data_IF_941035601628
#
_entry.id   IF_941035601628
#
_cell.length_a   1.000
_cell.length_b   1.000
_cell.length_c   1.000
_cell.angle_alpha   90.00
_cell.angle_beta   90.00
_cell.angle_gamma   90.00
#
_symmetry.space_group_name_H-M   'P 1'
#
loop_
_entity.id
_entity.type
_entity.pdbx_description
1 polymer ?
#
# COMPACT_ATOMS: atom_id res chain seq x y z
N UNK A 1 22.18 15.85 3.82
CA UNK A 1 20.75 15.27 3.42
C UNK A 1 19.76 16.41 2.23
N UNK A 2 19.81 15.87 1.02
CA UNK A 2 18.63 16.87 0.20
C UNK A 2 17.77 16.49 -0.02
N UNK A 3 16.93 16.95 1.31
CA UNK A 3 15.17 16.41 1.46
C UNK A 3 14.52 17.35 0.36
N UNK A 4 15.15 18.63 0.24
CA UNK A 4 14.45 19.66 -1.12
C UNK A 4 14.75 19.11 -2.60
N UNK A 5 15.68 18.34 -2.48
CA UNK A 5 15.87 17.86 -3.94
C UNK A 5 14.78 16.94 -4.16
N UNK A 6 14.76 15.72 -3.02
CA UNK A 6 13.51 14.71 -3.50
C UNK A 6 11.96 15.54 -3.94
N UNK A 7 11.47 16.18 -2.71
CA UNK A 7 10.12 16.95 -2.82
C UNK A 7 10.20 17.87 -3.83
N UNK A 8 11.18 18.79 -4.43
CA UNK A 8 10.98 18.45 -6.05
C UNK A 8 11.04 18.15 -6.94
N UNK A 9 11.43 17.05 -7.04
CA UNK A 9 11.81 16.05 -8.01
C UNK A 9 10.33 15.01 -8.13
N UNK A 10 9.65 15.05 -6.69
CA UNK A 10 8.88 14.39 -6.85
C UNK A 10 7.25 15.86 -7.13
N UNK A 11 7.67 16.65 -7.04
CA UNK A 11 6.70 17.89 -7.26
C UNK A 11 6.49 17.81 -8.85
N UNK A 12 7.85 17.57 -8.96
CA UNK A 12 8.24 17.40 -10.46
C UNK A 12 7.47 16.72 -11.18
N UNK A 13 7.02 15.33 -10.70
CA UNK A 13 6.65 13.93 -11.67
C UNK A 13 5.16 14.55 -11.16
N UNK A 14 4.51 14.94 -10.35
CA UNK A 14 3.38 15.30 -9.79
C UNK A 14 2.67 16.35 -10.62
N UNK A 15 3.29 17.05 -11.05
CA UNK A 15 3.26 18.11 -11.79
C UNK A 15 2.80 17.95 -13.37
N UNK A 16 4.09 16.91 -13.94
CA UNK A 16 3.98 16.54 -15.09
C UNK A 16 2.30 15.62 -15.25
N UNK A 17 1.97 15.07 -14.41
CA UNK A 17 0.94 14.22 -14.38
C UNK A 17 -0.23 15.42 -14.37
N UNK A 18 -0.28 15.96 -14.01
CA UNK A 18 -1.13 16.75 -13.52
C UNK A 18 -1.32 17.82 -15.40
N UNK A 19 -0.64 18.15 -16.13
CA UNK A 19 -0.20 19.30 -17.12
C UNK A 19 -0.38 18.57 -17.95
N UNK A 20 0.64 17.50 -17.97
CA UNK A 20 0.47 16.98 -19.31
C UNK A 20 -0.10 15.60 -19.75
N UNK A 21 -0.85 14.94 -18.61
CA UNK A 21 -1.38 13.65 -18.45
C UNK A 21 -2.68 13.95 -18.48
N UNK A 22 -3.04 14.99 -17.45
CA UNK A 22 -4.35 15.79 -17.18
C UNK A 22 -4.65 14.65 -16.19
N UNK A 23 -4.04 13.89 -15.01
CA UNK A 23 -4.38 13.80 -14.15
C UNK A 23 -4.66 14.72 -12.89
N UNK A 24 -5.92 13.97 -12.33
CA UNK A 24 -6.44 14.73 -11.45
C UNK A 24 -5.55 15.13 -10.68
N UNK A 25 -5.21 16.19 -9.82
CA UNK A 25 -4.31 16.31 -8.61
C UNK A 25 -4.38 15.50 -7.32
N UNK A 26 -6.03 15.15 -7.09
CA UNK A 26 -5.71 14.28 -5.95
C UNK A 26 -5.15 12.57 -6.26
N UNK A 27 -5.29 12.15 -7.48
CA UNK A 27 -4.69 10.97 -7.96
C UNK A 27 -3.41 10.73 -7.92
N UNK A 28 -3.15 12.32 -8.71
CA UNK A 28 -1.53 12.54 -9.34
C UNK A 28 -0.35 11.77 -8.43
N UNK A 29 -0.15 11.65 -7.18
CA UNK A 29 0.98 11.34 -6.38
C UNK A 29 0.95 9.42 -6.70
N UNK A 30 -0.35 9.11 -5.99
CA UNK A 30 -0.21 7.32 -6.52
C UNK A 30 0.39 6.92 -8.03
N UNK A 31 -0.35 7.80 -8.89
CA UNK A 31 -0.23 7.78 -10.05
C UNK A 31 1.44 7.56 -10.74
N UNK A 32 2.05 8.86 -9.94
CA UNK A 32 3.30 8.86 -10.65
C UNK A 32 4.46 7.45 -9.96
N UNK A 33 4.10 7.36 -8.44
CA UNK A 33 4.31 6.65 -7.43
C UNK A 33 4.61 5.00 -8.84
N UNK A 34 3.31 4.85 -8.89
CA UNK A 34 3.02 3.51 -9.40
C UNK A 34 3.48 3.59 -11.06
N UNK A 35 3.98 4.63 -12.04
CA UNK A 35 4.52 4.73 -13.31
C UNK A 35 6.38 5.01 -12.98
N UNK A 36 6.60 5.27 -11.95
CA UNK A 36 7.80 5.54 -11.90
C UNK A 36 8.35 4.13 -11.27
N UNK A 37 7.50 3.00 -10.52
CA UNK A 37 7.96 1.90 -9.76
C UNK A 37 7.97 0.73 -11.04
N UNK A 38 7.08 0.84 -12.00
CA UNK A 38 6.83 0.22 -13.55
C UNK A 38 8.10 0.60 -14.23
N UNK A 39 8.62 1.72 -14.33
CA UNK A 39 9.55 1.89 -15.18
C UNK A 39 10.96 1.75 -14.78
N UNK A 40 11.38 1.94 -13.42
CA UNK A 40 12.11 1.22 -12.67
C UNK A 40 12.25 -0.49 -12.46
N UNK A 41 11.23 -1.13 -12.48
CA UNK A 41 10.84 -2.07 -12.28
C UNK A 41 11.33 -3.04 -14.05
N UNK A 42 10.84 -2.87 -15.14
CA UNK A 42 11.27 -2.91 -16.38
C UNK A 42 12.70 -2.88 -16.74
N UNK A 43 13.31 -1.50 -16.02
CA UNK A 43 14.83 -1.11 -16.42
C UNK A 43 15.48 -2.11 -16.12
N UNK A 44 15.23 -2.36 -14.32
CA UNK A 44 16.14 -3.33 -13.80
C UNK A 44 16.32 -5.14 -14.49
N UNK A 45 14.80 -5.01 -14.60
CA UNK A 45 14.80 -6.20 -15.27
C UNK A 45 15.98 -6.43 -16.80
N UNK A 46 15.88 -5.39 -17.54
CA UNK A 46 16.64 -4.92 -18.54
C UNK A 46 18.25 -4.68 -18.40
N UNK A 47 18.45 -4.65 -16.81
CA UNK A 47 19.86 -4.21 -16.86
C UNK A 47 20.52 -2.71 -16.58
N UNK A 48 19.62 -1.71 -16.71
CA UNK A 48 19.93 -0.42 -17.04
C UNK A 48 19.12 0.04 -16.20
N UNK A 49 19.10 0.05 -14.91
CA UNK A 49 18.68 0.62 -13.46
C UNK A 49 19.16 1.88 -13.25
N UNK A 50 20.62 1.63 -13.33
CA UNK A 50 21.56 2.58 -12.90
C UNK A 50 21.19 4.02 -13.68
N UNK A 51 21.64 3.88 -14.86
CA UNK A 51 21.02 4.94 -15.75
C UNK A 51 19.00 5.44 -15.39
N UNK A 52 18.63 4.64 -15.42
CA UNK A 52 17.03 5.19 -15.40
C UNK A 52 16.69 5.49 -13.72
N UNK A 53 17.60 5.32 -12.74
CA UNK A 53 17.49 5.92 -11.71
C UNK A 53 17.86 7.40 -11.59
N UNK A 54 19.05 7.23 -12.36
CA UNK A 54 19.64 9.37 -12.62
C UNK A 54 18.75 9.62 -13.95
N UNK A 55 17.95 9.16 -14.85
CA UNK A 55 17.19 9.86 -15.77
C UNK A 55 16.06 10.29 -15.45
N UNK A 56 15.71 9.75 -14.27
CA UNK A 56 13.87 9.86 -13.05
C UNK A 56 14.34 11.36 -12.48
N UNK A 57 15.72 11.05 -11.46
CA UNK A 57 15.78 12.24 -11.14
C UNK A 57 16.24 13.62 -11.79
N UNK A 58 16.59 13.58 -12.91
CA UNK A 58 16.71 14.81 -13.97
C UNK A 58 15.42 15.51 -14.21
N UNK A 59 14.85 14.35 -14.92
CA UNK A 59 13.23 14.27 -15.72
C UNK A 59 12.31 14.96 -14.19
N UNK A 60 12.20 14.80 -13.22
CA UNK A 60 11.53 15.27 -12.40
C UNK A 60 12.03 17.15 -12.20
N UNK A 61 13.38 17.04 -11.79
CA UNK A 61 13.64 18.19 -11.77
C UNK A 61 13.15 19.25 -12.93
N UNK A 62 13.41 18.82 -14.08
CA UNK A 62 13.01 19.36 -15.56
C UNK A 62 11.95 19.86 -14.83
N UNK A 63 10.86 18.65 -15.43
CA UNK A 63 9.17 18.99 -15.20
C UNK A 63 9.04 19.85 -13.99
N UNK A 64 9.64 19.96 -12.57
CA UNK A 64 9.84 20.97 -11.90
C UNK A 64 9.98 22.26 -12.27
N UNK A 65 10.97 22.53 -12.76
CA UNK A 65 11.15 24.41 -13.34
C UNK A 65 10.60 24.30 -14.60
N UNK A 66 9.86 23.26 -15.50
CA UNK A 66 9.47 23.65 -16.56
C UNK A 66 7.77 23.88 -16.04
N UNK A 67 7.22 23.57 -14.67
CA UNK A 67 5.97 24.25 -14.43
C UNK A 67 6.10 25.23 -13.72
N UNK A 68 7.40 25.75 -12.82
CA UNK A 68 7.49 26.71 -12.32
C UNK A 68 8.03 27.69 -13.24
N UNK A 69 8.53 27.75 -14.46
CA UNK A 69 8.50 28.89 -14.89
C UNK A 69 7.31 28.73 -15.74
N UNK A 70 6.47 28.10 -16.32
CA UNK A 70 5.07 28.11 -16.41
C UNK A 70 4.01 29.07 -15.63
N UNK A 71 4.21 29.04 -14.49
CA UNK A 71 3.33 29.06 -13.38
C UNK A 71 4.14 30.74 -13.59
N UNK A 72 5.28 31.22 -13.25
CA UNK A 72 5.97 32.21 -13.37
C UNK A 72 5.57 33.37 -14.36
N UNK A 73 5.85 32.85 -15.49
CA UNK A 73 5.83 33.34 -17.14
C UNK A 73 4.24 33.73 -17.94
N UNK A 74 3.54 32.43 -17.49
CA UNK A 74 1.99 33.03 -18.37
C UNK A 74 0.89 32.39 -17.56
N UNK A 75 0.71 31.88 -16.44
CA UNK A 75 -0.29 32.53 -15.51
C UNK A 75 -0.08 31.83 -14.47
N UNK A 76 -0.47 33.12 -13.33
CA UNK A 76 -0.43 32.66 -11.04
C UNK A 76 -1.60 32.14 -11.27
N UNK A 77 -1.76 30.47 -11.61
CA UNK A 77 -2.72 29.88 -11.73
C UNK A 77 -3.29 29.43 -10.16
N UNK A 78 -3.89 30.48 -9.17
CA UNK A 78 -3.62 29.81 -7.63
C UNK A 78 -4.41 28.33 -7.38
N UNK A 79 -4.95 27.44 -8.89
CA UNK A 79 -5.35 26.00 -8.49
C UNK A 79 -4.22 25.06 -8.28
N UNK A 80 -3.30 26.12 -8.97
CA UNK A 80 -1.65 24.75 -8.92
C UNK A 80 -0.75 25.04 -7.68
N UNK A 81 -0.93 26.25 -7.32
CA UNK A 81 -0.17 26.67 -6.61
C UNK A 81 -0.94 25.69 -5.22
N UNK A 82 -1.99 26.05 -4.69
CA UNK A 82 -3.15 25.28 -3.80
C UNK A 82 -2.60 23.81 -3.91
N UNK A 83 -2.85 23.24 -4.94
CA UNK A 83 -2.43 21.62 -5.28
C UNK A 83 -0.96 21.11 -5.30
N UNK A 84 -0.06 22.03 -5.17
CA UNK A 84 1.23 21.62 -4.78
C UNK A 84 1.24 22.02 -3.13
N UNK A 85 0.89 22.86 -2.76
CA UNK A 85 0.99 22.86 -1.83
C UNK A 85 0.32 21.80 -0.80
N UNK A 86 -0.40 21.16 -1.01
CA UNK A 86 -1.08 20.17 -0.06
C UNK A 86 -0.52 18.59 -0.19
N UNK A 87 0.38 18.54 -1.49
CA UNK A 87 1.16 17.59 -1.88
C UNK A 87 2.64 17.75 -0.95
N UNK A 88 2.87 19.15 -1.25
CA UNK A 88 4.70 18.88 -0.18
C UNK A 88 3.99 19.14 1.38
N UNK A 89 2.93 19.36 1.70
CA UNK A 89 2.29 19.02 3.14
C UNK A 89 2.04 17.14 3.36
N UNK A 90 2.18 17.08 2.30
CA UNK A 90 2.12 15.27 2.87
C UNK A 90 3.76 14.92 2.61
N UNK A 91 4.30 15.45 1.74
CA UNK A 91 5.93 14.79 2.04
C UNK A 91 6.44 15.46 2.90
N UNK A 92 6.35 16.49 3.56
CA UNK A 92 6.68 17.40 4.69
C UNK A 92 6.13 16.63 5.98
N UNK A 93 4.90 16.17 6.20
CA UNK A 93 4.47 15.07 7.07
C UNK A 93 5.31 13.71 7.32
N UNK A 94 5.29 13.23 5.95
CA UNK A 94 5.72 11.97 5.53
C UNK A 94 7.27 12.37 6.46
N UNK A 95 8.19 13.40 5.82
CA UNK A 95 9.06 13.66 6.52
C UNK A 95 9.40 13.88 8.38
N UNK A 96 8.41 14.80 8.73
CA UNK A 96 8.30 15.06 10.11
C UNK A 96 7.81 13.69 11.20
N UNK A 97 7.42 12.71 10.83
CA UNK A 97 6.97 11.69 11.09
C UNK A 97 7.74 10.28 11.06
N UNK A 98 9.22 10.46 10.51
CA UNK A 98 10.35 9.67 9.77
C UNK A 98 11.94 9.98 10.24
N UNK A 99 11.85 10.94 10.36
CA UNK A 99 13.10 11.85 10.05
C UNK A 99 13.29 12.11 11.41
N UNK A 100 12.41 12.32 12.27
CA UNK A 100 12.73 13.02 13.45
C UNK A 100 12.66 11.77 14.44
N UNK A 101 12.51 10.71 13.82
CA UNK A 101 13.44 9.56 14.71
C UNK A 101 14.74 8.99 14.74
N UNK A 102 15.36 8.01 15.68
CA UNK A 102 16.11 7.18 15.35
C UNK A 102 16.11 5.47 14.62
N UNK A 103 15.01 5.89 13.66
CA UNK A 103 14.63 4.82 12.99
C UNK A 103 15.72 3.91 12.30
N UNK A 104 16.06 2.78 13.28
CA UNK A 104 16.94 1.41 12.66
C UNK A 104 16.07 1.15 12.12
N UNK A 105 16.42 -0.22 11.32
CA UNK A 105 15.43 -1.62 10.86
C UNK A 105 14.86 -2.56 12.54
N UNK A 106 13.75 -2.77 12.81
CA UNK A 106 14.27 -3.35 14.17
C UNK A 106 13.05 -4.36 14.27
N UNK A 107 12.30 -4.83 12.78
CA UNK A 107 11.69 -6.26 13.05
C UNK A 107 12.43 -7.33 11.69
N UNK A 108 11.97 -8.62 12.52
CA UNK A 108 12.37 -9.74 11.84
C UNK A 108 12.26 -9.58 10.23
N UNK A 109 11.45 -9.17 9.48
CA UNK A 109 11.57 -9.26 8.07
C UNK A 109 12.01 -8.04 7.41
N UNK A 110 12.14 -6.98 8.00
CA UNK A 110 12.60 -5.39 7.77
C UNK A 110 14.53 -5.85 7.59
N UNK A 111 14.87 -6.66 8.93
CA UNK A 111 16.01 -6.73 8.68
C UNK A 111 16.59 -8.04 8.04
N UNK A 112 15.48 -8.74 7.68
CA UNK A 112 16.00 -9.98 6.95
C UNK A 112 15.40 -10.25 5.21
N UNK A 113 14.38 -9.68 4.76
CA UNK A 113 13.75 -9.23 3.35
C UNK A 113 13.22 -8.27 3.02
N UNK A 114 12.95 -7.20 3.94
CA UNK A 114 12.75 -6.18 2.85
C UNK A 114 13.78 -4.95 2.70
N UNK A 115 14.93 -4.52 4.16
CA UNK A 115 15.57 -3.60 3.76
C UNK A 115 16.85 -4.53 3.34
N UNK A 116 17.54 -5.84 3.29
CA UNK A 116 18.64 -6.42 2.53
C UNK A 116 18.34 -6.37 1.23
N UNK A 117 16.93 -6.42 0.34
CA UNK A 117 16.86 -5.90 -0.60
C UNK A 117 17.35 -4.60 -1.17
N UNK A 118 16.45 -3.77 -0.51
CA UNK A 118 16.40 -2.20 -0.78
C UNK A 118 18.20 -1.87 -1.36
N UNK A 119 18.89 -2.63 -0.21
CA UNK A 119 20.41 -1.88 0.10
C UNK A 119 21.43 -2.49 -0.72
N UNK A 120 20.58 -4.37 -1.21
CA UNK A 120 21.76 -4.96 -2.44
C UNK A 120 21.26 -4.20 -3.40
N UNK A 121 19.86 -3.52 -3.99
CA UNK A 121 19.62 -2.26 -5.28
C UNK A 121 20.46 -1.60 -4.95
N UNK A 122 19.89 -0.70 -4.14
CA UNK A 122 21.17 0.52 -3.89
C UNK A 122 22.11 0.22 -4.70
N UNK A 123 23.20 -0.61 -3.79
CA UNK A 123 24.66 -0.69 -4.14
C UNK A 123 25.36 -1.39 -5.57
N UNK A 124 24.24 -2.22 -5.73
CA UNK A 124 24.71 -3.27 -6.87
C UNK A 124 23.94 -2.16 -8.23
N UNK A 125 22.70 -1.62 -8.05
CA UNK A 125 21.96 -1.33 -9.42
C UNK A 125 21.72 -2.14 -10.31
N UNK A 126 21.32 -3.15 -9.77
CA UNK A 126 20.53 -4.13 -10.45
C UNK A 126 19.35 -5.09 -9.43
N UNK A 127 19.12 -6.08 -9.98
CA UNK A 127 17.95 -7.11 -9.41
C UNK A 127 19.47 -8.21 -9.09
N UNK A 128 18.73 -8.81 -7.99
CA UNK A 128 19.58 -10.00 -7.60
C UNK A 128 19.25 -11.21 -8.82
N UNK A 129 20.92 -11.84 -8.57
CA UNK A 129 21.40 -12.70 -10.29
C UNK A 129 21.35 -14.15 -9.09
N UNK A 130 21.73 -15.10 -10.27
CA UNK A 130 21.58 -16.40 -9.55
C UNK A 130 23.25 -16.71 -8.70
N UNK A 131 23.61 -16.05 -9.07
CA UNK A 131 25.28 -15.90 -8.24
C UNK A 131 25.53 -14.47 -7.15
N UNK A 132 24.59 -14.18 -6.73
CA UNK A 132 24.32 -13.28 -5.67
C UNK A 132 22.77 -13.25 -5.11
N UNK A 133 22.22 -14.17 -5.44
CA UNK A 133 21.12 -14.53 -4.34
C UNK A 133 21.50 -15.47 -3.13
N UNK A 134 21.09 -15.10 -2.47
CA UNK A 134 21.33 -15.71 -0.53
C UNK A 134 20.12 -15.94 -0.07
N UNK A 135 19.91 -17.18 0.60
CA UNK A 135 18.36 -17.26 1.04
C UNK A 135 17.81 -16.70 1.99
N UNK A 136 18.38 -15.39 2.15
CA UNK A 136 17.77 -14.23 2.50
C UNK A 136 16.82 -13.23 1.17
N UNK A 137 16.71 -13.80 0.47
CA UNK A 137 16.07 -12.76 -0.48
C UNK A 137 15.08 -13.79 -1.34
N UNK A 138 13.50 -13.72 -0.84
CA UNK A 138 12.60 -14.90 -1.34
C UNK A 138 11.76 -14.18 -2.58
N UNK A 139 11.04 -14.98 -2.81
CA UNK A 139 10.30 -14.42 -4.03
C UNK A 139 9.66 -12.96 -3.93
N UNK A 140 9.88 -12.30 -3.41
CA UNK A 140 8.98 -11.07 -2.85
C UNK A 140 9.55 -10.22 -4.36
N UNK A 141 8.35 -9.81 -4.94
CA UNK A 141 8.66 -8.93 -6.06
C UNK A 141 8.81 -7.42 -5.63
N UNK A 142 9.50 -6.59 -6.33
CA UNK A 142 10.84 -5.40 -5.57
C UNK A 142 10.38 -4.52 -5.55
N UNK A 143 9.00 -4.22 -6.38
CA UNK A 143 8.27 -2.74 -6.31
C UNK A 143 8.41 -1.65 -4.91
N UNK A 144 8.65 -2.23 -3.93
CA UNK A 144 8.67 -1.25 -2.97
C UNK A 144 9.80 -0.80 -3.05
N UNK A 145 10.82 -1.86 -3.06
CA UNK A 145 12.36 -1.65 -2.67
C UNK A 145 12.93 -1.04 -3.61
N UNK A 146 12.55 -1.15 -5.07
CA UNK A 146 12.80 -0.07 -6.26
C UNK A 146 12.41 1.26 -6.08
N UNK A 147 11.27 1.69 -5.75
CA UNK A 147 11.04 2.83 -5.43
C UNK A 147 11.40 3.67 -3.98
N UNK A 148 11.57 2.80 -3.16
CA UNK A 148 12.65 3.22 -1.91
C UNK A 148 14.04 3.52 -2.35
N UNK A 149 14.59 2.56 -3.29
CA UNK A 149 16.27 2.93 -3.72
C UNK A 149 15.90 3.89 -5.40
N UNK A 150 14.80 4.52 -5.52
CA UNK A 150 15.00 5.82 -6.36
C UNK A 150 14.83 7.00 -4.93
N UNK A 151 14.57 6.57 -4.08
CA UNK A 151 14.18 7.64 -3.10
C UNK A 151 16.14 7.96 -2.70
N UNK A 152 16.32 7.03 -2.43
CA UNK A 152 17.66 6.30 -1.54
C UNK A 152 18.92 7.38 -2.22
N UNK A 153 18.64 7.19 -3.34
CA UNK A 153 20.07 7.31 -4.35
C UNK A 153 19.57 9.00 -4.86
N UNK A 154 18.40 9.29 -4.78
CA UNK A 154 18.22 10.71 -4.55
C UNK A 154 19.32 11.88 -3.53
N UNK A 155 19.45 10.95 -2.65
CA UNK A 155 19.43 12.15 -1.13
C UNK A 155 20.83 11.54 -0.47
N UNK A 156 21.44 10.06 -0.69
CA UNK A 156 22.90 10.06 -0.01
C UNK A 156 22.81 10.32 1.19
N UNK A 157 21.62 9.77 2.25
CA UNK A 157 21.39 9.89 3.64
C UNK A 157 21.11 8.68 4.20
N UNK A 158 20.91 8.70 5.61
CA UNK A 158 20.88 7.50 6.29
C UNK A 158 20.32 6.74 5.74
N UNK A 159 20.80 5.04 5.96
CA UNK A 159 19.63 4.12 4.91
C UNK A 159 18.54 3.52 5.54
N UNK A 160 18.35 3.83 7.19
CA UNK A 160 16.98 2.96 7.50
C UNK A 160 16.11 4.41 7.43
N UNK A 161 16.30 5.40 8.16
CA UNK A 161 15.27 6.38 7.94
C UNK A 161 14.64 7.06 7.15
N UNK A 162 15.27 7.21 6.04
CA UNK A 162 15.04 7.50 4.01
C UNK A 162 13.85 5.87 3.73
N UNK A 163 14.16 4.83 4.07
CA UNK A 163 13.37 3.65 3.81
C UNK A 163 11.83 3.91 4.11
N UNK A 164 11.87 4.23 5.74
CA UNK A 164 10.34 4.59 6.63
C UNK A 164 9.92 6.03 5.83
N UNK A 165 10.91 7.13 5.38
CA UNK A 165 10.33 7.93 4.58
C UNK A 165 9.14 7.72 3.22
N UNK A 166 10.59 6.65 2.37
CA UNK A 166 9.84 6.17 1.20
C UNK A 166 8.47 5.52 1.20
N UNK A 167 8.48 4.69 2.34
CA UNK A 167 7.40 4.27 2.21
C UNK A 167 5.87 4.86 2.87
N UNK A 168 6.97 5.47 3.79
CA UNK A 168 5.00 6.67 4.30
C UNK A 168 4.74 7.53 3.11
N UNK A 169 5.59 7.80 2.36
CA UNK A 169 5.31 8.59 1.21
C UNK A 169 4.43 7.78 0.35
N UNK A 170 4.59 6.67 0.25
CA UNK A 170 4.00 5.53 -0.87
C UNK A 170 2.25 5.56 -0.56
N UNK A 171 2.48 4.91 1.23
CA UNK A 171 1.02 4.94 1.95
C UNK A 171 0.34 6.34 1.72
N UNK A 172 0.99 7.22 1.60
CA UNK A 172 -0.07 8.73 2.11
C UNK A 172 -0.26 9.36 0.61
N UNK A 173 0.26 8.59 -0.62
CA UNK A 173 0.14 8.98 -1.96
C UNK A 173 -1.35 8.18 -1.79
N UNK A 174 -1.49 6.89 -1.35
CA UNK A 174 -2.85 6.66 -1.19
C UNK A 174 -4.36 7.19 -0.80
N UNK A 175 -3.36 7.29 0.24
CA UNK A 175 -4.49 8.06 1.21
C UNK A 175 -4.91 9.84 0.80
N UNK A 176 -3.80 10.24 -0.23
CA UNK A 176 -4.44 11.31 -0.63
C UNK A 176 -5.55 11.36 -1.77
N UNK A 177 -5.55 10.35 -2.48
CA UNK A 177 -6.85 9.84 -2.87
C UNK A 177 -8.14 10.45 -2.54
N UNK A 178 -8.22 10.74 -0.82
CA UNK A 178 -9.53 11.16 -0.07
C UNK A 178 -9.76 12.89 -0.61
N UNK A 179 -8.62 13.47 -1.12
CA UNK A 179 -9.10 14.69 -1.26
C UNK A 179 -9.84 15.31 -2.94
N UNK A 180 -10.01 13.88 -3.51
CA UNK A 180 -11.03 14.13 -4.58
C UNK A 180 -12.45 14.95 -3.90
N UNK A 181 -12.91 14.20 -2.63
CA UNK A 181 -13.73 14.75 -2.05
C UNK A 181 -14.28 16.43 -2.37
N UNK A 182 -15.26 16.89 -2.13
CA UNK A 182 -15.81 18.44 -2.03
C UNK A 182 -15.25 19.72 -1.12
N UNK A 183 -15.21 18.89 -0.23
CA UNK A 183 -15.19 19.90 1.03
C UNK A 183 -14.18 19.32 1.80
N UNK A 184 -13.40 20.52 2.00
CA UNK A 184 -12.16 20.37 2.75
C UNK A 184 -12.54 19.32 4.47
N UNK A 185 -13.84 19.53 4.88
CA UNK A 185 -14.47 19.54 5.90
C UNK A 185 -14.45 17.33 6.10
N UNK A 186 -15.23 17.21 4.63
CA UNK A 186 -14.76 15.96 4.50
C UNK A 186 -13.28 15.00 4.05
N UNK A 187 -12.84 15.97 3.59
CA UNK A 187 -11.08 15.42 3.16
C UNK A 187 -10.50 15.34 4.43
N UNK A 188 -10.70 16.40 5.12
CA UNK A 188 -10.07 16.38 6.94
C UNK A 188 -10.55 14.98 8.12
N UNK A 189 -11.67 14.85 7.93
CA UNK A 189 -12.59 13.50 8.23
C UNK A 189 -12.13 12.12 7.54
N UNK A 190 -12.09 12.30 6.50
CA UNK A 190 -11.24 11.05 5.47
C UNK A 190 -9.98 11.10 5.48
N UNK A 191 -9.22 11.46 6.10
CA UNK A 191 -7.80 11.63 6.11
C UNK A 191 -7.71 11.11 7.48
N UNK A 192 -8.20 11.89 8.58
CA UNK A 192 -8.36 11.27 9.98
C UNK A 192 -8.94 9.73 10.02
N UNK A 193 -10.12 9.38 9.42
CA UNK A 193 -10.27 7.87 9.67
C UNK A 193 -9.43 6.97 8.76
N UNK A 194 -8.76 7.64 7.80
CA UNK A 194 -8.15 6.07 6.97
C UNK A 194 -6.16 6.75 8.05
N UNK A 195 -6.27 7.17 8.60
CA UNK A 195 -5.06 7.42 10.02
C UNK A 195 -5.58 6.23 11.02
N UNK A 196 -6.50 6.15 11.47
CA UNK A 196 -6.93 5.67 12.70
C UNK A 196 -6.98 4.17 12.10
N UNK A 197 -7.46 3.79 10.91
CA UNK A 197 -7.63 2.57 10.27
C UNK A 197 -5.92 1.95 10.00
N UNK A 198 -5.15 2.75 9.74
CA UNK A 198 -4.12 2.33 9.80
C UNK A 198 -2.86 2.10 11.22
N UNK A 199 -3.59 3.15 12.34
CA UNK A 199 -2.58 2.45 13.14
C UNK A 199 -3.55 1.88 14.23
N UNK A 200 -4.55 1.55 13.96
CA UNK A 200 -4.89 -0.05 14.25
C UNK A 200 -4.76 -1.20 13.87
N UNK A 201 -4.55 -1.34 12.87
CA UNK A 201 -3.76 -2.58 12.51
C UNK A 201 -2.43 -3.33 12.53
N UNK A 202 -2.23 -4.02 12.55
CA UNK A 202 -1.11 -4.82 13.80
C UNK A 202 0.12 -4.59 12.67
N UNK A 203 0.12 -4.32 11.44
CA UNK A 203 1.18 -3.57 10.55
C UNK A 203 0.92 -1.97 11.11
N UNK A 204 2.09 -1.66 11.63
CA UNK A 204 2.01 0.26 12.24
C UNK A 204 2.95 0.47 11.41
N UNK A 205 2.36 1.51 10.68
CA UNK A 205 2.80 1.69 8.86
C UNK A 205 4.19 3.19 9.29
N UNK A 206 4.07 3.43 10.15
CA UNK A 206 4.98 4.79 10.63
C UNK A 206 6.49 4.08 11.11
N UNK A 207 6.07 2.57 11.79
CA UNK A 207 7.40 2.21 12.46
C UNK A 207 8.04 0.68 11.92
N UNK A 208 7.31 0.54 11.06
CA UNK A 208 7.44 -0.58 9.90
C UNK A 208 7.63 -0.27 8.54
N UNK A 209 8.42 -1.52 7.90
CA UNK A 209 8.73 -1.08 6.42
C UNK A 209 7.97 -2.22 6.01
N UNK A 210 6.69 -2.87 6.37
CA UNK A 210 6.05 -4.30 5.90
C UNK A 210 5.35 -3.65 4.80
N UNK A 211 5.86 -4.17 3.61
CA UNK A 211 4.72 -4.01 2.28
C UNK A 211 3.29 -4.42 2.27
N UNK A 212 2.54 -5.39 3.59
CA UNK A 212 1.71 -5.65 3.73
C UNK A 212 0.73 -4.09 3.64
N UNK A 213 0.91 -3.38 4.46
CA UNK A 213 -0.20 -2.12 4.47
C UNK A 213 -0.05 -1.31 3.42
N UNK A 214 1.05 -1.00 2.08
CA UNK A 214 1.29 -0.95 0.62
C UNK A 214 0.04 -1.38 0.05
N UNK A 215 -0.10 -2.62 0.02
CA UNK A 215 -1.15 -4.02 -1.07
C UNK A 215 -2.24 -3.16 -0.71
N UNK A 216 -2.74 -3.51 0.97
CA UNK A 216 -4.02 -2.87 1.56
C UNK A 216 -4.48 -1.51 1.01
N UNK A 217 -3.63 0.00 1.12
CA UNK A 217 -3.49 1.15 0.57
C UNK A 217 -4.08 1.15 -0.81
N UNK A 218 -3.15 0.35 -1.67
CA UNK A 218 -3.30 0.31 -3.31
C UNK A 218 -4.70 -0.53 -3.53
N UNK A 219 -5.23 -1.57 -3.09
CA UNK A 219 -6.26 -1.96 -3.04
C UNK A 219 -7.37 -0.89 -2.82
N UNK A 220 -7.22 0.03 -1.71
CA UNK A 220 -8.19 1.25 -1.45
C UNK A 220 -8.21 2.04 -2.34
N UNK A 221 -7.00 2.35 -2.57
CA UNK A 221 -6.51 3.51 -3.59
C UNK A 221 -7.78 3.48 -5.23
N UNK A 222 -6.85 2.15 -5.42
CA UNK A 222 -7.47 1.87 -6.99
C UNK A 222 -8.96 1.96 -7.11
N UNK A 223 -9.67 1.22 -5.88
CA UNK A 223 -11.45 1.08 -5.68
C UNK A 223 -12.36 2.91 -5.49
N UNK A 224 -10.96 3.71 -4.72
CA UNK A 224 -11.44 4.69 -3.87
C UNK A 224 -11.06 5.82 -5.63
N UNK A 225 -10.13 5.83 -6.48
CA UNK A 225 -10.28 6.29 -7.39
C UNK A 225 -11.74 6.26 -8.51
N UNK A 226 -11.38 4.65 -8.35
CA UNK A 226 -12.84 4.17 -9.73
C UNK A 226 -14.39 4.66 -9.09
N UNK A 227 -14.49 5.06 -7.97
CA UNK A 227 -15.40 5.88 -7.62
C UNK A 227 -15.49 7.40 -7.42
N UNK A 228 -14.33 8.16 -7.05
CA UNK A 228 -14.14 9.16 -6.31
C UNK A 228 -14.30 9.97 -8.14
N UNK A 229 -13.43 9.55 -9.39
CA UNK A 229 -13.17 9.94 -9.89
C UNK A 229 -14.64 10.68 -10.83
N UNK A 230 -14.26 11.81 -11.71
CA UNK A 230 -15.29 12.52 -12.51
C UNK A 230 -14.94 12.67 -14.08
N UNK A 231 -14.43 11.77 -14.39
CA UNK A 231 -13.42 11.29 -15.67
C UNK A 231 -14.02 10.76 -16.45
N UNK A 232 -13.85 10.14 -17.64
CA UNK A 232 -14.43 9.35 -18.50
C UNK A 232 -14.18 8.62 -17.93
N UNK A 233 -15.25 7.45 -18.37
CA UNK A 233 -14.72 5.87 -17.88
C UNK A 233 -13.29 5.21 -18.24
N UNK A 234 -13.12 5.54 -19.92
CA UNK A 234 -11.74 5.04 -20.03
C UNK A 234 -11.10 5.71 -19.93
N UNK A 235 -10.68 7.01 -19.33
CA UNK A 235 -9.78 8.14 -18.85
C UNK A 235 -9.27 6.94 -17.40
N UNK A 236 -10.53 7.45 -16.77
CA UNK A 236 -10.21 6.28 -15.27
C UNK A 236 -9.74 4.90 -15.20
N UNK A 237 -9.77 4.11 -16.35
CA UNK A 237 -9.07 2.96 -16.44
C UNK A 237 -7.66 2.82 -16.75
N UNK A 238 -7.41 3.72 -17.83
CA UNK A 238 -6.23 4.08 -18.28
C UNK A 238 -5.37 4.58 -16.77
N UNK A 239 -5.94 5.58 -15.97
CA UNK A 239 -5.13 5.96 -15.12
C UNK A 239 -5.09 4.62 -14.22
N UNK A 240 -5.84 3.65 -14.15
CA UNK A 240 -6.00 2.50 -12.79
C UNK A 240 -5.01 1.57 -13.12
N UNK A 241 -4.34 1.38 -14.81
CA UNK A 241 -3.76 0.44 -15.12
C UNK A 241 -2.07 0.36 -14.53
N UNK A 242 -1.83 1.58 -14.57
CA UNK A 242 -0.03 0.96 -14.11
C UNK A 242 -0.14 0.91 -12.11
N UNK A 243 -1.38 1.45 -11.56
CA UNK A 243 -1.71 1.16 -10.31
C UNK A 243 -1.71 -0.18 -10.03
N UNK A 244 -3.02 -1.14 -11.18
CA UNK A 244 -2.83 -2.41 -10.72
C UNK A 244 -2.16 -3.07 -10.99
N UNK A 245 -1.29 -2.60 -11.95
CA UNK A 245 0.04 -3.25 -12.47
C UNK A 245 1.39 -3.26 -11.36
N UNK A 246 1.42 -2.17 -10.93
CA UNK A 246 2.02 -1.97 -9.63
C UNK A 246 1.94 -2.63 -8.32
N UNK A 247 0.81 -2.35 -8.14
CA UNK A 247 0.21 -3.74 -6.59
C UNK A 247 0.80 -4.94 -6.99
N UNK A 248 0.93 -5.47 -8.14
CA UNK A 248 1.48 -6.77 -8.06
C UNK A 248 2.85 -7.05 -7.75
N UNK A 249 3.81 -5.98 -7.84
CA UNK A 249 5.12 -5.57 -7.66
C UNK A 249 5.67 -5.47 -6.11
N UNK A 250 4.54 -5.15 -5.44
CA UNK A 250 4.74 -4.57 -3.86
C UNK A 250 4.57 -6.19 -3.32
N UNK A 251 3.92 -7.27 -3.72
CA UNK A 251 3.94 -8.70 -2.25
C UNK A 251 3.54 -9.40 -3.70
N UNK A 252 3.73 -10.89 -3.26
CA UNK A 252 2.72 -11.92 -4.22
C UNK A 252 1.62 -11.86 -4.05
N UNK A 253 1.63 -11.59 -3.21
CA UNK A 253 -0.70 -11.65 -2.64
C UNK A 253 -0.86 -10.31 -3.64
N UNK A 254 -0.24 -9.16 -3.99
CA UNK A 254 -1.15 -8.02 -5.09
C UNK A 254 -1.27 -8.80 -6.16
N UNK A 255 -0.85 -9.94 -6.42
CA UNK A 255 -1.08 -10.33 -7.80
C UNK A 255 -3.17 -10.81 -7.56
N UNK A 256 -3.41 -12.04 -6.81
CA UNK A 256 -4.81 -12.01 -6.99
C UNK A 256 -5.68 -10.83 -6.38
N UNK A 257 -4.94 -9.93 -5.33
CA UNK A 257 -5.55 -8.60 -5.18
C UNK A 257 -5.58 -7.55 -6.73
N UNK A 258 -5.06 -7.88 -7.38
CA UNK A 258 -5.05 -6.74 -8.42
C UNK A 258 -6.04 -7.75 -9.51
N UNK A 259 -6.22 -8.84 -9.71
CA UNK A 259 -7.09 -9.53 -10.22
C UNK A 259 -8.58 -9.09 -10.06
N UNK A 260 -8.60 -9.27 -8.50
CA UNK A 260 -10.02 -9.20 -7.64
C UNK A 260 -10.17 -8.32 -7.73
N UNK A 261 -9.72 -7.15 -7.64
CA UNK A 261 -9.54 -5.62 -7.67
C UNK A 261 -10.47 -4.80 -9.43
N UNK A 262 -9.72 -5.45 -10.45
CA UNK A 262 -10.13 -5.58 -11.84
C UNK A 262 -11.06 -6.10 -12.16
N UNK A 263 -11.54 -7.36 -11.27
CA UNK A 263 -13.06 -7.88 -11.51
C UNK A 263 -14.16 -6.94 -10.98
N UNK A 264 -14.10 -6.48 -9.94
CA UNK A 264 -15.03 -5.57 -9.39
C UNK A 264 -15.08 -4.07 -10.11
N UNK A 265 -14.44 -4.00 -10.62
CA UNK A 265 -14.41 -2.67 -11.48
C UNK A 265 -15.12 -3.17 -12.85
N UNK A 266 -14.71 -4.16 -13.12
CA UNK A 266 -15.49 -4.76 -14.47
C UNK A 266 -16.86 -4.84 -14.59
N UNK A 267 -17.32 -5.32 -13.08
CA UNK A 267 -18.70 -5.39 -13.00
C UNK A 267 -18.66 -3.88 -12.94
N UNK A 268 -18.51 -2.60 -12.31
CA UNK A 268 -18.94 -1.75 -12.28
C UNK A 268 -18.79 -0.79 -13.49
N UNK A 269 -17.98 -1.29 -14.44
CA UNK A 269 -17.86 -0.18 -15.83
C UNK A 269 -17.60 -1.72 -16.93
N UNK A 270 -19.03 -1.90 -17.34
CA UNK A 270 -18.86 -2.77 -18.31
C UNK A 270 -18.72 -2.55 -19.87
N UNK A 271 -18.70 -1.30 -19.87
CA UNK A 271 -19.01 -0.65 -21.26
C UNK A 271 -17.48 -0.68 -22.22
N UNK A 272 -16.29 -0.55 -21.63
CA UNK A 272 -14.96 -0.76 -21.85
C UNK A 272 -13.86 -1.94 -22.17
N UNK A 273 -15.20 -3.14 -22.41
CA UNK A 273 -14.42 -4.50 -22.20
C UNK A 273 -13.37 -4.89 -23.24
N UNK A 274 -12.61 -4.55 -24.29
CA UNK A 274 -11.21 -4.42 -24.86
C UNK A 274 -10.54 -4.02 -23.48
N UNK A 275 -10.50 -2.78 -23.36
CA UNK A 275 -9.22 -1.89 -21.97
C UNK A 275 -9.57 -2.93 -21.28
N UNK A 276 -10.64 -3.40 -20.33
CA UNK A 276 -10.34 -4.35 -18.93
C UNK A 276 -9.76 -5.59 -19.41
N UNK A 277 -10.07 -6.27 -20.75
CA UNK A 277 -9.15 -7.34 -21.13
C UNK A 277 -7.62 -6.93 -21.53
N UNK A 278 -7.16 -5.88 -22.19
CA UNK A 278 -5.92 -5.42 -21.95
C UNK A 278 -5.38 -5.27 -21.34
N UNK A 279 -5.86 -4.77 -20.39
CA UNK A 279 -5.36 -4.29 -18.53
C UNK A 279 -5.28 -5.97 -17.83
N UNK A 280 -6.04 -6.77 -17.97
CA UNK A 280 -6.12 -8.02 -17.37
C UNK A 280 -4.78 -8.88 -18.02
N UNK A 281 -4.67 -8.55 -19.67
CA UNK A 281 -3.40 -8.87 -20.17
C UNK A 281 -2.33 -8.11 -19.32
N UNK A 282 -2.23 -7.03 -19.61
CA UNK A 282 -0.72 -6.63 -18.67
C UNK A 282 -0.36 -6.79 -17.32
N UNK A 283 -1.91 -7.47 -16.94
CA UNK A 283 -1.45 -7.65 -14.88
C UNK A 283 -0.85 -8.95 -15.25
N UNK A 284 -1.35 -9.80 -16.07
CA UNK A 284 -0.53 -11.16 -16.34
C UNK A 284 0.58 -11.31 -17.12
N UNK A 285 0.83 -9.77 -17.45
CA UNK A 285 2.32 -9.73 -18.25
C UNK A 285 3.66 -9.22 -17.48
N UNK A 286 3.10 -8.41 -16.48
CA UNK A 286 3.40 -8.00 -15.28
C UNK A 286 3.80 -9.43 -14.37
N UNK A 287 2.87 -9.85 -14.10
CA UNK A 287 3.01 -11.45 -12.70
C UNK A 287 3.92 -12.08 -13.78
N UNK A 288 4.02 -12.26 -14.73
CA UNK A 288 4.62 -13.70 -15.60
C UNK A 288 6.27 -13.26 -15.25
N UNK A 289 6.04 -11.68 -16.25
CA UNK A 289 7.97 -11.35 -15.94
C UNK A 289 8.12 -11.51 -14.92
N UNK A 290 7.76 -11.61 -13.76
CA UNK A 290 8.48 -11.43 -12.28
C UNK A 290 8.70 -12.67 -11.74
N UNK A 291 7.37 -13.74 -12.71
CA UNK A 291 7.51 -15.15 -12.52
C UNK A 291 9.04 -15.88 -13.04
N UNK A 292 9.56 -15.65 -14.02
CA UNK A 292 10.71 -15.26 -15.50
C UNK A 292 11.67 -15.38 -14.76
N UNK A 293 11.71 -14.05 -13.83
CA UNK A 293 13.17 -13.72 -13.61
C UNK A 293 13.33 -14.28 -12.35
N UNK A 294 12.55 -14.44 -11.02
CA UNK A 294 12.51 -15.30 -9.74
C UNK A 294 12.73 -16.92 -10.11
N UNK A 295 12.18 -17.19 -11.08
CA UNK A 295 12.80 -18.72 -11.53
C UNK A 295 13.65 -18.82 -12.04
N UNK A 296 14.68 -17.60 -12.56
CA UNK A 296 15.98 -18.17 -13.26
C UNK A 296 17.21 -17.82 -11.68
N UNK A 297 16.74 -17.53 -10.60
CA UNK A 297 17.50 -17.07 -9.83
C UNK A 297 17.40 -18.69 -8.91
N UNK A 298 16.96 -19.69 -9.16
CA UNK A 298 16.29 -20.81 -8.41
C UNK A 298 16.34 -20.40 -6.32
N UNK A 299 15.68 -19.17 -6.50
CA UNK A 299 15.49 -19.24 -4.87
C UNK A 299 14.03 -19.95 -4.06
N UNK A 300 14.17 -19.79 -2.70
CA UNK A 300 13.19 -20.26 -2.25
C UNK A 300 12.13 -19.51 -2.52
N UNK A 301 10.88 -20.22 -3.12
CA UNK A 301 9.31 -19.79 -2.99
C UNK A 301 9.33 -18.96 -1.47
N UNK A 302 8.39 -18.21 -1.40
CA UNK A 302 8.01 -17.82 -0.11
C UNK A 302 6.76 -18.93 0.43
N UNK A 303 6.09 -19.16 -1.00
CA UNK A 303 4.92 -20.39 -0.55
C UNK A 303 5.41 -21.46 -1.50
N UNK A 304 5.14 -22.47 -0.98
CA UNK A 304 5.37 -24.07 -1.52
C UNK A 304 4.21 -24.57 -0.86
N UNK A 305 3.04 -25.18 -1.82
CA UNK A 305 2.07 -26.13 -1.68
C UNK A 305 2.54 -27.12 -1.47
N UNK A 306 2.28 -28.29 -0.43
CA UNK A 306 2.93 -29.40 -0.08
C UNK A 306 1.78 -30.54 -0.23
N UNK A 307 1.67 -31.58 -1.21
CA UNK A 307 0.42 -32.09 -1.89
C UNK A 307 -0.06 -32.79 -0.32
N UNK A 308 0.84 -32.95 0.90
CA UNK A 308 0.28 -33.64 1.96
C UNK A 308 -0.04 -32.32 3.10
N UNK A 309 -1.42 -32.10 3.25
CA UNK A 309 -2.01 -31.58 4.38
C UNK A 309 -1.68 -31.82 5.65
N UNK A 310 -1.30 -30.69 6.70
CA UNK A 310 -0.45 -30.88 7.88
C UNK A 310 -1.25 -32.29 8.51
N UNK A 311 -0.81 -32.53 9.29
CA UNK A 311 -1.59 -34.02 10.55
C UNK A 311 -2.14 -33.46 11.11
N UNK A 312 -1.91 -32.25 11.81
CA UNK A 312 -2.71 -30.79 12.29
C UNK A 312 -3.81 -30.26 11.76
N UNK A 313 -4.40 -30.32 10.67
CA UNK A 313 -5.29 -29.96 9.87
C UNK A 313 -6.60 -29.10 10.41
N UNK A 314 -6.86 -30.36 11.64
CA UNK A 314 -7.84 -29.55 12.57
C UNK A 314 -7.55 -28.53 13.59
N UNK A 315 -6.86 -28.49 13.87
CA UNK A 315 -6.36 -27.81 15.14
C UNK A 315 -5.63 -26.42 14.16
N UNK A 316 -5.08 -26.62 13.13
CA UNK A 316 -5.25 -25.02 12.50
C UNK A 316 -6.39 -24.74 12.26
N UNK A 317 -7.43 -25.02 11.60
CA UNK A 317 -8.46 -24.84 11.40
C UNK A 317 -9.17 -24.01 12.40
N UNK A 318 -8.99 -25.06 13.54
CA UNK A 318 -9.75 -24.48 15.34
C UNK A 318 -9.29 -23.18 15.48
N UNK A 319 -7.95 -23.18 15.53
CA UNK A 319 -7.21 -21.71 15.48
C UNK A 319 -7.15 -20.58 15.02
N UNK A 320 -7.44 -20.74 13.15
CA UNK A 320 -7.65 -19.86 12.24
C UNK A 320 -8.95 -19.19 12.38
N UNK A 321 -10.42 -19.89 12.71
CA UNK A 321 -11.77 -19.93 13.06
C UNK A 321 -11.65 -18.86 14.41
N UNK A 322 -11.14 -19.33 15.38
CA UNK A 322 -10.87 -18.75 16.35
C UNK A 322 -10.11 -17.13 16.36
N UNK A 323 -8.90 -17.07 15.53
CA UNK A 323 -8.54 -15.91 15.33
C UNK A 323 -9.49 -15.03 14.38
N UNK A 324 -10.08 -15.30 13.38
CA UNK A 324 -11.04 -14.57 12.43
C UNK A 324 -12.56 -14.56 13.37
N UNK A 325 -12.92 -15.10 14.23
CA UNK A 325 -14.40 -14.64 14.98
C UNK A 325 -14.17 -13.99 16.06
N UNK A 326 -13.09 -14.62 16.99
CA UNK A 326 -12.47 -13.50 18.04
C UNK A 326 -10.90 -13.33 18.20
N UNK A 327 -10.58 -12.21 18.28
CA UNK A 327 -9.26 -11.61 19.36
C UNK A 327 -8.76 -11.94 19.89
N UNK A 328 -7.95 -12.84 20.04
CA UNK A 328 -6.56 -13.74 21.22
C UNK A 328 -6.06 -12.75 22.26
N UNK A 329 -6.73 -13.08 23.03
CA UNK A 329 -5.86 -11.89 24.45
C UNK A 329 -4.94 -11.02 24.91
N UNK A 330 -4.34 -10.31 23.87
CA UNK A 330 -3.73 -9.51 24.01
C UNK A 330 -4.15 -8.16 23.87
N UNK A 331 -4.97 -7.67 24.83
CA UNK A 331 -5.92 -6.71 25.60
C UNK A 331 -5.01 -5.28 24.86
N UNK A 332 -3.82 -5.20 24.01
CA UNK A 332 -3.50 -3.71 24.55
C UNK A 332 -3.93 -2.49 23.01
N UNK A 333 -4.54 -3.26 22.06
CA UNK A 333 -5.05 -2.49 21.07
C UNK A 333 -6.52 -2.71 20.94
N UNK A 334 -7.17 -1.47 20.45
CA UNK A 334 -8.40 -1.37 20.26
C UNK A 334 -8.97 -2.41 18.81
N UNK A 335 -8.05 -3.68 18.82
CA UNK A 335 -8.21 -4.07 17.50
C UNK A 335 -9.53 -4.93 17.09
N UNK A 336 -11.15 -4.31 15.97
CA UNK A 336 -12.06 -5.19 16.10
C UNK A 336 -11.66 -6.58 15.29
N UNK A 337 -12.24 -7.59 15.48
CA UNK A 337 -12.22 -8.86 14.81
C UNK A 337 -12.26 -8.36 13.67
N UNK A 338 -11.98 -8.92 12.94
CA UNK A 338 -11.89 -9.41 11.35
C UNK A 338 -13.54 -9.19 10.57
N UNK A 339 -14.27 -10.18 11.61
CA UNK A 339 -15.57 -10.36 11.36
C UNK A 339 -16.29 -9.44 12.01
N UNK A 340 -16.28 -9.06 12.82
CA UNK A 340 -16.89 -7.79 13.67
C UNK A 340 -16.71 -6.43 12.47
N UNK A 341 -15.85 -5.87 12.37
CA UNK A 341 -14.83 -5.30 11.12
C UNK A 341 -15.59 -5.54 9.88
N UNK A 342 -16.27 -6.52 9.35
CA UNK A 342 -17.14 -7.08 8.63
C UNK A 342 -18.52 -6.92 8.95
N UNK A 343 -18.79 -7.09 10.16
CA UNK A 343 -19.91 -6.96 10.33
C UNK A 343 -20.78 -5.29 10.28
N UNK A 344 -20.08 -4.25 10.85
CA UNK A 344 -19.68 -2.84 11.53
C UNK A 344 -20.14 -2.64 9.92
N UNK A 345 -19.09 -2.56 9.08
CA UNK A 345 -18.86 -2.21 7.51
C UNK A 345 -20.30 -2.79 6.91
N UNK A 346 -20.91 -3.57 6.78
CA UNK A 346 -21.72 -4.53 6.63
C UNK A 346 -23.01 -3.60 6.91
N UNK A 347 -23.44 -3.24 8.35
CA UNK A 347 -24.10 -2.20 8.98
C UNK A 347 -24.22 -1.18 8.14
N UNK A 348 -22.98 -0.65 8.28
CA UNK A 348 -22.92 0.69 7.91
C UNK A 348 -23.31 1.09 6.27
N UNK A 349 -23.09 0.16 5.51
CA UNK A 349 -23.37 -0.03 3.77
C UNK A 349 -24.51 0.07 3.76
N UNK A 350 -25.51 -0.79 4.84
CA UNK A 350 -27.12 -1.35 4.24
C UNK A 350 -27.70 -0.19 4.41
N UNK A 351 -27.57 0.21 6.12
CA UNK A 351 -28.48 1.01 6.85
C UNK A 351 -28.15 2.46 5.96
N UNK A 352 -26.76 3.23 5.50
CA UNK A 352 -26.56 4.31 4.88
C UNK A 352 -26.72 4.28 3.11
N UNK A 353 -26.36 3.17 2.96
CA UNK A 353 -26.16 3.44 1.30
C UNK A 353 -27.32 2.67 0.76
N UNK A 354 -28.55 3.59 0.11
CA UNK A 354 -29.58 2.96 -1.01
C UNK A 354 -28.92 2.46 -1.74
N UNK A 355 -28.04 3.02 -2.47
CA UNK A 355 -28.21 2.93 -3.87
C UNK A 355 -27.24 1.52 -4.16
N UNK A 356 -28.17 0.68 -5.28
CA UNK A 356 -27.85 -0.44 -5.71
C UNK A 356 -26.41 -1.02 -6.08
N UNK A 357 -25.84 0.33 -7.01
CA UNK A 357 -24.45 -0.01 -7.48
C UNK A 357 -23.43 -0.07 -6.11
N UNK A 358 -23.52 0.78 -4.93
CA UNK A 358 -22.45 0.80 -3.73
C UNK A 358 -22.81 -0.55 -2.69
N UNK A 359 -24.11 -1.09 -2.94
CA UNK A 359 -24.69 -2.84 -2.33
C UNK A 359 -23.85 -3.53 -2.74
N UNK A 360 -23.92 -3.58 -4.47
CA UNK A 360 -23.43 -4.82 -5.21
C UNK A 360 -21.69 -4.41 -4.90
N UNK A 361 -21.33 -3.52 -4.88
CA UNK A 361 -19.92 -3.25 -4.19
C UNK A 361 -19.81 -3.40 -2.93
N UNK A 362 -20.44 -3.58 -1.74
CA UNK A 362 -20.30 -4.37 -0.91
C UNK A 362 -20.27 -5.76 -0.82
N UNK A 363 -21.30 -6.16 -1.75
CA UNK A 363 -21.49 -7.49 -1.34
C UNK A 363 -19.93 -8.07 -2.27
N UNK A 364 -19.72 -7.36 -3.23
CA UNK A 364 -18.32 -7.72 -3.88
C UNK A 364 -16.95 -7.95 -3.00
N UNK A 365 -16.96 -6.90 -1.98
CA UNK A 365 -15.99 -6.91 -1.19
C UNK A 365 -15.96 -7.62 -0.17
N UNK A 366 -17.32 -7.94 0.32
CA UNK A 366 -17.43 -9.71 1.53
C UNK A 366 -16.86 -10.78 0.98
N UNK A 367 -17.79 -10.81 -0.34
CA UNK A 367 -17.21 -12.43 -1.08
C UNK A 367 -15.60 -12.24 -0.86
N UNK A 368 -15.09 -11.32 -1.44
CA UNK A 368 -13.60 -10.84 -1.34
C UNK A 368 -12.72 -11.22 -0.66
N UNK A 369 -13.74 -10.96 0.78
CA UNK A 369 -12.76 -10.72 2.16
C UNK A 369 -12.70 -12.37 2.53
N UNK A 370 -14.10 -13.04 2.15
CA UNK A 370 -14.34 -14.35 2.20
C UNK A 370 -13.21 -15.35 1.48
N UNK A 371 -12.98 -14.85 0.51
CA UNK A 371 -12.21 -15.73 -0.79
C UNK A 371 -10.75 -15.51 -0.04
N UNK A 372 -10.30 -14.18 0.00
CA UNK A 372 -9.01 -14.20 0.78
C UNK A 372 -8.50 -14.69 1.93
N UNK A 373 -9.69 -14.55 2.89
CA UNK A 373 -9.65 -15.71 4.52
C UNK A 373 -9.22 -17.19 3.83
N UNK A 374 -10.16 -17.64 2.86
CA UNK A 374 -10.21 -19.02 2.62
C UNK A 374 -8.60 -19.08 1.83
N UNK A 375 -8.26 -18.24 0.86
CA UNK A 375 -6.90 -18.45 0.75
C UNK A 375 -5.68 -18.67 1.36
N UNK A 376 -5.54 -18.04 2.80
CA UNK A 376 -4.87 -17.68 3.43
C UNK A 376 -5.09 -18.85 4.08
N UNK A 377 -6.20 -19.42 4.87
CA UNK A 377 -6.41 -20.83 5.40
C UNK A 377 -5.54 -21.83 4.95
N UNK A 378 -5.61 -21.84 3.22
CA UNK A 378 -5.38 -22.82 2.09
C UNK A 378 -4.13 -22.91 2.33
N UNK A 379 -3.38 -21.84 2.39
CA UNK A 379 -1.65 -21.37 2.53
C UNK A 379 -1.19 -22.03 3.98
N UNK A 380 -1.72 -22.14 5.17
CA UNK A 380 -2.02 -22.62 6.47
C UNK A 380 -1.95 -23.76 6.35
N UNK A 381 -2.62 -24.44 5.75
CA UNK A 381 -2.96 -25.87 5.78
C UNK A 381 -1.99 -26.80 4.57
N UNK A 382 -1.16 -25.77 3.42
CA UNK A 382 -0.15 -26.72 2.71
C UNK A 382 0.87 -25.92 2.46
N UNK A 383 1.37 -24.70 2.94
CA UNK A 383 2.72 -24.04 2.62
C UNK A 383 3.39 -23.66 3.76
N UNK A 384 2.92 -23.14 5.17
CA UNK A 384 3.68 -22.66 6.25
C UNK A 384 4.10 -24.08 6.99
N UNK A 385 4.78 -24.20 7.50
CA UNK A 385 5.82 -24.84 8.08
C UNK A 385 4.83 -25.19 9.35
N UNK A 386 4.80 -26.66 9.94
CA UNK A 386 4.17 -26.62 11.02
C UNK A 386 4.43 -25.83 12.32
N UNK A 387 5.52 -25.49 12.93
CA UNK A 387 5.80 -24.88 14.15
C UNK A 387 5.01 -23.04 12.97
N UNK A 388 4.92 -22.35 12.39
CA UNK A 388 3.81 -20.89 11.89
C UNK A 388 2.86 -21.27 11.57
N UNK A 389 2.29 -22.38 11.68
CA UNK A 389 0.97 -23.09 10.92
C UNK A 389 0.16 -23.07 12.40
N UNK A 390 1.16 -23.83 12.99
CA UNK A 390 0.44 -23.86 14.95
C UNK A 390 0.23 -22.66 15.42
N UNK A 391 1.06 -21.59 15.15
CA UNK A 391 0.83 -20.85 15.86
C UNK A 391 0.34 -19.73 15.47
N UNK A 392 -0.30 -20.29 13.72
CA UNK A 392 -0.69 -18.77 12.91
C UNK A 392 0.16 -17.48 12.74
N UNK A 393 1.30 -17.73 12.96
CA UNK A 393 2.48 -16.62 12.78
C UNK A 393 1.99 -15.38 11.67
N UNK A 394 1.86 -14.34 11.30
CA UNK A 394 1.28 -13.46 10.80
C UNK A 394 0.26 -13.99 10.39
N UNK A 395 -0.62 -14.57 10.91
CA UNK A 395 -1.95 -14.44 10.57
C UNK A 395 -2.70 -13.13 10.38
N UNK A 396 -2.64 -12.20 11.40
CA UNK A 396 -2.87 -10.83 11.29
C UNK A 396 -2.74 -10.27 10.38
N UNK A 397 -1.28 -10.22 10.25
CA UNK A 397 -0.66 -9.41 9.28
C UNK A 397 -1.38 -9.77 7.82
N UNK A 398 -1.43 -10.86 7.37
CA UNK A 398 -1.80 -11.01 6.05
C UNK A 398 -3.54 -10.55 5.92
N UNK A 399 -4.52 -10.72 6.99
CA UNK A 399 -5.70 -10.60 6.65
C UNK A 399 -5.80 -8.68 6.98
N UNK A 400 -5.08 -8.36 7.77
CA UNK A 400 -5.10 -6.88 7.67
C UNK A 400 -5.21 -5.61 6.63
N UNK A 401 -4.22 -6.48 5.20
CA UNK A 401 -3.84 -6.15 4.01
C UNK A 401 -5.59 -5.92 3.73
N UNK A 402 -6.29 -7.01 3.63
CA UNK A 402 -7.48 -7.00 2.86
C UNK A 402 -8.85 -5.87 3.65
N UNK A 403 -8.58 -5.93 5.37
CA UNK A 403 -9.17 -4.91 6.18
C UNK A 403 -8.86 -3.65 6.25
N UNK A 404 -7.44 -3.32 6.16
CA UNK A 404 -6.98 -2.00 5.68
C UNK A 404 -7.99 -1.54 5.05
N UNK A 405 -7.33 -2.30 3.21
CA UNK A 405 -8.30 -1.77 2.29
C UNK A 405 -9.76 -1.25 2.03
N UNK A 406 -10.59 -1.96 2.53
CA UNK A 406 -12.02 -2.75 2.81
C UNK A 406 -12.04 -1.40 3.66
N UNK A 407 -12.18 -1.00 4.78
CA UNK A 407 -12.04 -0.08 5.61
C UNK A 407 -11.69 1.22 5.50
N UNK A 408 -10.86 1.51 4.34
CA UNK A 408 -10.41 3.01 3.89
C UNK A 408 -11.63 3.18 2.94
N UNK A 409 -11.96 2.15 1.93
CA UNK A 409 -13.03 2.28 1.04
C UNK A 409 -14.30 2.82 1.68
N UNK A 410 -14.83 2.29 2.71
CA UNK A 410 -16.09 2.08 3.75
C UNK A 410 -16.04 3.61 4.33
N UNK A 411 -14.64 3.86 5.03
CA UNK A 411 -15.02 5.14 5.44
C UNK A 411 -14.74 6.50 4.47
N UNK A 412 -14.38 6.46 3.28
CA UNK A 412 -14.15 7.42 2.30
C UNK A 412 -15.39 7.41 1.86
N UNK A 413 -16.55 6.49 1.59
CA UNK A 413 -17.81 6.18 1.16
C UNK A 413 -19.22 7.21 2.18
N UNK A 414 -18.40 6.87 3.29
CA UNK A 414 -19.40 7.46 4.35
C UNK A 414 -19.04 8.95 4.51
N UNK A 415 -18.12 9.06 4.44
CA UNK A 415 -18.25 10.44 4.25
C UNK A 415 -18.48 11.32 3.29
N UNK A 416 -18.48 10.67 2.04
CA UNK A 416 -18.95 11.42 1.13
C UNK A 416 -20.46 11.31 0.89
N UNK A 417 -21.02 10.33 1.46
CA UNK A 417 -22.46 10.44 1.68
C UNK A 417 -23.45 10.72 3.07
N UNK A 418 -22.57 11.29 4.34
CA UNK A 418 -23.34 10.95 5.21
C UNK A 418 -23.11 12.66 5.43
N UNK A 419 -22.25 13.71 4.68
CA UNK A 419 -22.31 15.06 4.42
C UNK A 419 -22.04 15.31 6.25
N UNK A 420 -21.03 15.34 6.49
CA UNK A 420 -21.00 15.25 8.01
C UNK A 420 -21.07 16.87 8.62
N UNK A 421 -22.67 17.76 8.87
CA UNK A 421 -22.71 18.46 9.32
C UNK A 421 -22.33 18.77 10.44
N UNK A 422 -21.99 18.12 11.55
CA UNK A 422 -22.35 18.03 12.99
C UNK A 422 -20.45 17.76 13.46
N UNK A 423 -19.96 18.80 14.34
CA UNK A 423 -18.09 18.75 14.46
C UNK A 423 -18.09 17.78 15.48
N UNK A 424 -19.30 17.27 16.69
CA UNK A 424 -19.39 15.92 17.21
C UNK A 424 -18.34 14.47 16.34
N UNK A 425 -19.02 14.44 15.01
CA UNK A 425 -17.85 13.67 14.66
C UNK A 425 -16.81 13.42 14.51
N UNK A 426 -16.43 14.78 13.95
CA UNK A 426 -14.95 15.55 13.74
C UNK A 426 -14.03 14.72 15.31
N UNK A 427 -14.66 15.49 15.99
CA UNK A 427 -14.21 15.25 17.48
C UNK A 427 -14.15 13.84 17.82
N UNK A 428 -15.16 13.18 17.73
CA UNK A 428 -14.87 11.21 17.89
C UNK A 428 -14.00 11.00 17.38
N UNK A 429 -13.50 11.10 15.69
CA UNK A 429 -13.04 10.61 15.09
C UNK A 429 -11.32 11.17 15.43
N UNK A 430 -10.71 12.32 15.98
CA UNK A 430 -10.17 12.88 16.13
C UNK A 430 -9.73 12.11 17.68
N UNK A 431 -10.79 12.22 18.72
CA UNK A 431 -10.29 11.42 19.71
C UNK A 431 -10.03 9.88 19.84
N UNK A 432 -10.51 9.17 18.91
CA UNK A 432 -10.36 7.59 18.87
C UNK A 432 -9.27 7.45 17.82
N UNK A 433 -8.43 8.55 16.80
CA UNK A 433 -7.33 8.61 16.51
C UNK A 433 -6.15 8.89 18.01
N UNK A 434 -6.40 9.80 18.91
CA UNK A 434 -5.72 9.86 19.55
C UNK A 434 -5.45 8.86 20.57
N UNK A 435 -6.78 8.30 20.72
CA UNK A 435 -6.45 7.09 21.72
C UNK A 435 -5.89 5.81 20.75
N UNK A 436 -6.02 5.67 19.47
CA UNK A 436 -5.48 4.47 18.50
C UNK A 436 -3.72 4.68 18.55
N UNK A 437 -3.32 6.03 18.54
CA UNK A 437 -2.22 6.80 18.31
C UNK A 437 -1.40 5.95 19.44
N UNK A 438 -2.20 6.68 20.92
CA UNK A 438 -1.48 6.52 22.33
C UNK A 438 -1.62 5.08 22.59
N UNK A 439 -2.67 4.32 22.43
CA UNK A 439 -2.29 2.47 22.66
C UNK A 439 -1.35 1.75 22.13
N UNK A 440 -1.28 2.39 20.80
CA UNK A 440 -0.44 1.94 19.88
C UNK A 440 1.13 2.10 20.22
N UNK A 441 1.41 3.22 21.00
CA UNK A 441 2.48 3.84 21.17
C UNK A 441 2.78 3.49 22.58
N UNK A 442 1.76 2.85 23.29
CA UNK A 442 2.06 1.92 24.71
C UNK A 442 2.63 0.30 24.43
N UNK A 443 1.53 -0.30 23.87
CA UNK A 443 1.95 -1.39 23.09
C UNK A 443 3.50 -1.72 22.49
N UNK A 444 3.86 -0.99 22.11
CA UNK A 444 5.77 -0.53 21.58
C UNK A 444 6.33 -0.31 22.83
N UNK A 445 6.12 0.68 23.61
CA UNK A 445 7.39 0.86 24.66
C UNK A 445 7.21 -0.65 25.69
N UNK A 446 6.23 -1.16 26.22
CA UNK A 446 6.19 -2.38 26.06
C UNK A 446 6.92 -3.52 25.27
N UNK A 447 7.33 -3.49 24.76
CA UNK A 447 8.19 -4.61 23.60
C UNK A 447 9.61 -3.61 23.94
N UNK A 448 9.68 -2.78 23.81
CA UNK A 448 11.12 -2.50 24.06
C UNK A 448 11.72 -2.64 25.67
N UNK A 449 11.26 -3.26 26.73
CA UNK A 449 11.16 -4.16 27.76
C UNK A 449 11.69 -5.47 27.96
N UNK A 450 11.11 -5.79 26.62
CA UNK A 450 11.30 -7.42 26.77
C UNK A 450 12.64 -7.60 25.93
N UNK A 451 13.70 -8.51 25.65
CA UNK A 451 15.04 -8.73 25.08
C UNK A 451 14.44 -9.29 23.97
N UNK A 452 14.78 -9.60 22.83
CA UNK A 452 14.26 -10.32 21.85
C UNK A 452 14.46 -11.95 22.56
N UNK A 453 13.44 -12.67 22.76
CA UNK A 453 13.47 -13.89 23.27
C UNK A 453 14.59 -14.46 22.23
N UNK A 454 15.97 -14.96 22.82
CA UNK A 454 16.47 -15.93 21.60
C UNK A 454 15.99 -17.40 21.81
N UNK A 455 14.59 -17.21 21.49
CA UNK A 455 14.30 -18.26 21.27
C UNK A 455 14.52 -19.06 20.02
N UNK A 456 15.57 -19.11 19.12
CA UNK A 456 16.15 -19.93 18.48
C UNK A 456 17.11 -21.05 18.97
N UNK A 457 16.50 -21.99 19.60
CA UNK A 457 16.94 -23.31 19.11
C UNK A 457 16.38 -24.76 18.77
N UNK A 458 16.79 -24.65 17.43
CA UNK A 458 16.93 -25.64 17.28
C UNK A 458 16.06 -26.05 15.91
#
# INVERSE_FOLDING_TARGET
MNFILCAITLLGFYNAAIIFLRIPSAFSPIFTISCIGLILYFSALAQHLAFTLTVLTYLGLLFFVITLCKNIFFSHDQHAIADNTKYLILIISAAALTLTGTHILRYPDETHFWGPLTYFIDQYHQLPTPNTAHFGFLDYPPGAALFHTFILTAFHADRDAILYFSQVVIIFSCVFVVTALKEWKEITVAILLCMVILSDFRATFLYCIYVDTLVGCFFAAIIMINQLSVESKQKTLLMLLPLLCYMILIKQVGFPLALFTLFVIAVTIRSHLFLLLAMLVACLLVHASWVLHYHALGVHKAFQISPHASVHSQLIVKKFIVAFFIFGKNFSRLTLSPFLTMIIIWFVYFAIFKKAKLQLQAILLSLGAVLFSAGLLILYLHSYTFSEARHLASVGRYLDIYFIGWSMIVATQFVQHTAFKNTGIILLCVALMVVAMAASAVADSKRDLTPPHTDYHH
#
